data_IF_074700969892
#
_entry.id   IF_074700969892
#
_cell.length_a   1.000
_cell.length_b   1.000
_cell.length_c   1.000
_cell.angle_alpha   90.00
_cell.angle_beta   90.00
_cell.angle_gamma   90.00
#
_symmetry.space_group_name_H-M   'P 1'
#
loop_
_entity.id
_entity.type
_entity.pdbx_description
1 polymer ?
#
# COMPACT_ATOMS: atom_id res chain seq x y z
N UNK A 1 -51.25 -108.10 -3.43
CA UNK A 1 -50.02 -108.23 -2.62
C UNK A 1 -49.51 -107.11 -1.68
N UNK A 2 -49.14 -107.74 -0.72
CA UNK A 2 -48.86 -107.20 0.62
C UNK A 2 -47.16 -106.17 0.65
N UNK A 3 -47.74 -105.11 0.85
CA UNK A 3 -46.16 -104.74 1.75
C UNK A 3 -47.11 -103.03 2.63
N UNK A 4 -46.91 -103.61 3.84
CA UNK A 4 -47.23 -102.54 5.40
C UNK A 4 -46.05 -102.42 5.65
N UNK A 5 -45.50 -101.26 6.42
CA UNK A 5 -44.09 -100.71 7.30
C UNK A 5 -44.38 -99.74 8.04
N UNK A 6 -44.09 -100.28 9.27
CA UNK A 6 -44.48 -99.23 10.31
C UNK A 6 -43.83 -99.12 11.56
N UNK A 7 -42.45 -98.54 11.84
CA UNK A 7 -41.88 -98.32 13.19
C UNK A 7 -40.19 -97.43 12.45
N UNK A 8 -40.01 -96.82 13.58
CA UNK A 8 -40.27 -97.04 15.75
C UNK A 8 -39.93 -94.95 16.04
N UNK A 9 -40.25 -95.41 17.04
CA UNK A 9 -40.52 -94.37 18.25
C UNK A 9 -39.60 -93.87 18.87
N UNK A 10 -38.53 -93.00 19.13
CA UNK A 10 -37.67 -92.46 20.14
C UNK A 10 -38.02 -91.46 21.02
N UNK A 11 -37.87 -92.06 22.55
CA UNK A 11 -37.97 -90.69 23.28
C UNK A 11 -36.71 -90.62 24.58
N UNK A 12 -36.10 -90.04 25.27
CA UNK A 12 -36.55 -88.59 25.70
C UNK A 12 -35.18 -88.16 26.10
N UNK A 13 -34.96 -86.62 26.47
CA UNK A 13 -35.83 -85.78 27.08
C UNK A 13 -35.33 -84.33 27.35
N UNK A 14 -36.10 -83.60 27.63
CA UNK A 14 -36.44 -82.22 28.43
C UNK A 14 -34.89 -82.04 28.26
N UNK A 15 -34.93 -80.32 27.48
CA UNK A 15 -34.16 -79.13 28.75
C UNK A 15 -35.32 -78.09 28.78
N UNK A 16 -35.92 -77.61 29.87
CA UNK A 16 -36.54 -76.56 30.09
C UNK A 16 -35.62 -75.45 29.72
N UNK A 17 -36.66 -74.18 28.89
CA UNK A 17 -35.43 -73.27 28.66
C UNK A 17 -36.43 -72.01 28.65
N UNK A 18 -36.53 -71.09 29.21
CA UNK A 18 -37.70 -69.83 29.06
C UNK A 18 -37.56 -68.69 27.58
N UNK A 19 -38.98 -68.78 27.01
CA UNK A 19 -38.71 -68.23 25.54
C UNK A 19 -39.96 -67.94 25.47
N UNK A 20 -40.44 -66.58 25.81
CA UNK A 20 -42.16 -66.72 25.03
C UNK A 20 -41.71 -66.63 23.79
N UNK A 21 -41.90 -66.98 22.73
CA UNK A 21 -41.89 -66.66 21.04
C UNK A 21 -42.80 -65.72 20.76
N UNK A 22 -42.40 -64.57 20.96
CA UNK A 22 -42.60 -63.64 20.61
C UNK A 22 -43.52 -63.78 19.08
N UNK A 23 -44.46 -64.04 18.51
CA UNK A 23 -44.98 -64.50 17.20
C UNK A 23 -44.87 -63.32 16.14
N UNK A 24 -44.51 -63.93 14.89
CA UNK A 24 -43.82 -63.15 14.27
C UNK A 24 -44.36 -61.96 13.68
N UNK A 25 -45.63 -62.09 13.84
CA UNK A 25 -46.72 -60.63 14.17
C UNK A 25 -46.19 -59.44 14.09
N UNK A 26 -46.04 -59.87 15.61
CA UNK A 26 -45.49 -58.34 16.10
C UNK A 26 -44.22 -57.73 15.61
N UNK A 27 -43.03 -58.12 14.95
CA UNK A 27 -42.25 -57.85 14.54
C UNK A 27 -42.28 -56.83 13.08
N UNK A 28 -43.85 -57.08 12.50
CA UNK A 28 -43.80 -55.91 11.29
C UNK A 28 -45.14 -55.42 11.86
N UNK A 29 -45.56 -55.17 12.94
CA UNK A 29 -46.90 -54.23 13.29
C UNK A 29 -46.57 -53.04 13.40
N UNK A 30 -47.34 -51.97 13.13
CA UNK A 30 -46.92 -50.77 12.82
C UNK A 30 -45.89 -50.06 11.92
N UNK A 31 -45.07 -50.81 11.01
CA UNK A 31 -43.68 -50.41 10.61
C UNK A 31 -44.19 -49.20 9.67
N UNK A 32 -45.17 -49.73 8.65
CA UNK A 32 -45.87 -48.71 7.85
C UNK A 32 -45.87 -47.19 8.45
N UNK A 33 -46.63 -47.26 9.75
CA UNK A 33 -46.99 -46.01 10.74
C UNK A 33 -45.67 -45.36 11.49
N UNK A 34 -44.88 -46.01 11.39
CA UNK A 34 -43.69 -45.52 11.51
C UNK A 34 -42.93 -45.42 10.59
N UNK A 35 -43.07 -45.46 9.35
CA UNK A 35 -42.48 -44.62 8.49
C UNK A 35 -42.86 -43.08 7.85
N UNK A 36 -44.47 -43.13 7.96
CA UNK A 36 -44.67 -42.16 8.03
C UNK A 36 -45.07 -41.14 9.18
N UNK A 37 -44.75 -41.27 9.86
CA UNK A 37 -44.38 -40.74 11.16
C UNK A 37 -42.82 -40.02 10.97
N UNK A 38 -41.93 -40.40 10.30
CA UNK A 38 -40.61 -40.39 10.26
C UNK A 38 -40.21 -39.36 9.14
N UNK A 39 -41.54 -39.04 7.98
CA UNK A 39 -41.33 -38.11 7.19
C UNK A 39 -40.82 -36.63 7.41
N UNK A 40 -40.04 -36.28 6.80
CA UNK A 40 -39.69 -34.83 6.98
C UNK A 40 -40.25 -34.05 5.93
N UNK A 41 -41.23 -33.16 6.12
CA UNK A 41 -41.75 -32.42 5.04
C UNK A 41 -40.61 -31.41 4.17
N UNK A 42 -39.04 -31.68 4.84
CA UNK A 42 -38.60 -30.60 4.10
C UNK A 42 -37.92 -31.19 3.09
N UNK A 43 -38.11 -32.64 2.90
CA UNK A 43 -37.27 -33.46 1.73
C UNK A 43 -38.32 -33.53 0.52
N UNK A 44 -39.15 -32.97 0.40
CA UNK A 44 -40.25 -33.49 -0.74
C UNK A 44 -40.84 -31.35 -1.15
N UNK A 45 -41.30 -31.66 -2.10
CA UNK A 45 -42.00 -30.32 -2.72
C UNK A 45 -43.05 -30.18 -2.04
N UNK A 46 -43.52 -28.99 -1.57
CA UNK A 46 -45.01 -28.48 -1.36
C UNK A 46 -45.91 -29.05 -1.88
N UNK A 47 -46.14 -28.80 -3.27
CA UNK A 47 -47.44 -29.34 -3.88
C UNK A 47 -47.41 -31.15 -3.68
N UNK A 48 -46.01 -31.73 -3.87
CA UNK A 48 -46.32 -32.99 -3.64
C UNK A 48 -46.37 -33.79 -2.31
N UNK A 49 -45.71 -32.82 -1.08
CA UNK A 49 -45.43 -33.56 0.47
C UNK A 49 -47.19 -34.24 0.77
N UNK A 50 -48.41 -32.99 0.70
CA UNK A 50 -49.67 -33.77 0.79
C UNK A 50 -50.09 -34.78 0.38
N UNK A 51 -49.79 -34.70 -0.92
CA UNK A 51 -50.52 -35.82 -1.85
C UNK A 51 -50.10 -37.23 -1.87
N UNK A 52 -48.25 -37.78 -1.17
CA UNK A 52 -47.81 -38.63 -0.75
C UNK A 52 -48.19 -39.05 0.57
N UNK A 53 -47.98 -37.96 1.42
CA UNK A 53 -48.69 -38.13 2.63
C UNK A 53 -50.21 -38.89 3.20
N UNK A 54 -50.71 -38.31 2.27
CA UNK A 54 -52.33 -38.58 2.29
C UNK A 54 -52.49 -40.12 1.12
N UNK A 55 -51.85 -40.19 0.41
CA UNK A 55 -51.32 -41.75 -0.29
C UNK A 55 -50.99 -42.91 1.18
N UNK A 56 -49.90 -42.63 1.84
CA UNK A 56 -48.95 -42.98 2.30
C UNK A 56 -50.21 -43.54 3.84
N UNK A 57 -51.28 -42.90 4.31
CA UNK A 57 -52.11 -42.72 5.26
C UNK A 57 -53.25 -43.64 4.88
N UNK A 58 -53.35 -43.54 3.56
CA UNK A 58 -54.80 -44.63 2.99
C UNK A 58 -53.92 -45.68 2.67
N UNK A 59 -52.58 -46.33 2.37
CA UNK A 59 -52.62 -47.24 2.14
C UNK A 59 -52.15 -48.04 3.88
N UNK A 60 -51.87 -47.25 4.78
CA UNK A 60 -51.38 -47.70 6.24
C UNK A 60 -52.87 -47.83 6.47
N UNK A 61 -54.48 -47.54 6.59
CA UNK A 61 -55.45 -47.64 7.27
C UNK A 61 -56.55 -48.89 6.18
N UNK A 62 -56.01 -48.82 4.87
CA UNK A 62 -56.35 -50.41 3.99
C UNK A 62 -55.41 -51.48 5.11
N UNK A 63 -54.01 -51.22 5.09
CA UNK A 63 -52.94 -52.51 5.41
C UNK A 63 -53.32 -52.72 6.97
N UNK A 64 -54.12 -52.02 7.93
CA UNK A 64 -54.59 -51.92 8.81
C UNK A 64 -56.22 -52.60 8.89
N UNK A 65 -57.12 -52.29 8.48
CA UNK A 65 -58.39 -52.97 8.03
C UNK A 65 -58.70 -54.68 7.36
N UNK A 66 -57.09 -54.40 6.75
CA UNK A 66 -57.13 -56.15 6.33
C UNK A 66 -56.16 -57.08 7.42
N UNK A 67 -56.18 -56.49 8.11
CA UNK A 67 -54.80 -57.50 9.12
C UNK A 67 -56.12 -57.62 10.32
N UNK A 68 -57.10 -56.71 10.53
CA UNK A 68 -58.08 -56.81 11.74
C UNK A 68 -59.56 -57.64 10.90
N UNK A 69 -59.59 -57.42 9.54
CA UNK A 69 -60.54 -58.56 8.98
C UNK A 69 -59.84 -60.09 8.81
N UNK A 70 -58.59 -60.25 9.27
CA UNK A 70 -58.28 -61.68 8.98
C UNK A 70 -57.90 -62.02 7.52
N UNK A 71 -57.72 -60.56 6.55
CA UNK A 71 -57.86 -61.25 5.11
C UNK A 71 -55.94 -61.78 4.76
N UNK A 72 -55.68 -62.94 4.55
CA UNK A 72 -54.94 -63.04 3.65
C UNK A 72 -54.33 -62.85 2.55
N UNK A 73 -53.30 -62.60 1.60
CA UNK A 73 -52.46 -62.65 0.75
C UNK A 73 -53.55 -63.08 -0.39
N UNK A 74 -54.81 -63.08 -0.44
CA UNK A 74 -55.80 -63.90 -1.86
C UNK A 74 -55.66 -63.34 -2.78
N UNK A 75 -56.89 -63.74 -3.88
CA UNK A 75 -57.12 -62.68 -5.03
C UNK A 75 -57.84 -61.72 -5.04
N UNK A 76 -59.00 -61.63 -3.28
CA UNK A 76 -59.32 -60.38 -2.76
C UNK A 76 -58.37 -59.14 -2.36
N UNK A 77 -57.28 -59.61 -1.59
CA UNK A 77 -56.93 -58.72 -1.61
C UNK A 77 -55.68 -57.86 -2.35
N UNK A 78 -55.34 -59.07 -3.52
CA UNK A 78 -54.18 -58.35 -4.19
C UNK A 78 -55.58 -57.24 -5.37
N UNK A 79 -56.71 -58.03 -6.09
CA UNK A 79 -57.41 -56.92 -6.66
C UNK A 79 -57.98 -55.29 -5.41
N UNK A 80 -58.13 -55.66 -4.23
CA UNK A 80 -58.30 -54.51 -3.54
C UNK A 80 -57.15 -53.69 -3.77
N UNK A 81 -56.17 -53.93 -3.26
CA UNK A 81 -54.83 -53.36 -3.08
C UNK A 81 -54.48 -52.95 -4.87
N UNK A 82 -54.99 -53.52 -5.80
CA UNK A 82 -54.22 -52.47 -6.92
C UNK A 82 -55.58 -51.82 -7.65
N UNK A 83 -56.60 -51.93 -6.62
CA UNK A 83 -57.71 -50.59 -7.44
C UNK A 83 -57.68 -49.78 -6.38
N UNK A 84 -57.35 -49.94 -5.55
CA UNK A 84 -57.00 -48.89 -4.24
C UNK A 84 -55.82 -47.95 -4.53
N UNK A 85 -54.81 -48.68 -4.29
CA UNK A 85 -53.50 -47.91 -3.85
C UNK A 85 -52.52 -47.78 -4.94
N UNK A 86 -52.60 -48.99 -5.81
CA UNK A 86 -51.68 -49.24 -6.97
C UNK A 86 -51.94 -48.09 -8.09
N UNK A 87 -53.03 -47.84 -8.32
CA UNK A 87 -53.56 -47.38 -9.13
C UNK A 87 -53.29 -45.72 -8.91
N UNK A 88 -53.69 -45.41 -7.97
CA UNK A 88 -53.40 -43.78 -7.29
C UNK A 88 -52.24 -43.50 -7.82
N UNK A 89 -51.13 -44.42 -7.43
CA UNK A 89 -49.64 -44.33 -7.09
C UNK A 89 -49.17 -43.81 -8.72
N UNK A 90 -49.64 -44.12 -9.62
CA UNK A 90 -49.11 -43.76 -10.42
C UNK A 90 -49.09 -42.56 -11.57
N UNK A 91 -50.47 -41.79 -11.25
CA UNK A 91 -50.43 -39.71 -11.11
C UNK A 91 -49.45 -39.60 -10.18
N UNK A 92 -48.97 -40.07 -9.14
CA UNK A 92 -48.27 -39.49 -8.17
C UNK A 92 -46.88 -39.59 -8.63
N UNK A 93 -46.38 -40.63 -9.44
CA UNK A 93 -44.82 -41.04 -9.93
C UNK A 93 -45.21 -40.03 -11.04
N UNK A 94 -45.96 -39.46 -12.06
CA UNK A 94 -45.94 -38.67 -13.13
C UNK A 94 -45.77 -37.24 -13.06
N UNK A 95 -46.60 -36.73 -11.79
CA UNK A 95 -46.48 -35.70 -11.12
C UNK A 95 -44.79 -35.22 -11.05
N UNK A 96 -44.64 -36.07 -9.96
CA UNK A 96 -43.02 -35.81 -9.95
C UNK A 96 -41.72 -36.03 -10.74
N UNK A 97 -42.44 -37.50 -11.91
CA UNK A 97 -41.92 -36.48 -12.84
C UNK A 97 -41.94 -35.47 -13.98
N UNK A 98 -42.66 -34.86 -13.69
CA UNK A 98 -43.50 -33.55 -14.37
C UNK A 98 -42.33 -32.55 -13.58
N UNK A 99 -42.73 -32.23 -12.19
CA UNK A 99 -41.87 -30.98 -11.76
C UNK A 99 -40.39 -31.77 -11.98
N UNK A 100 -39.45 -32.48 -11.57
CA UNK A 100 -37.99 -32.78 -12.05
C UNK A 100 -37.89 -32.00 -12.83
N UNK A 101 -38.52 -32.65 -14.38
CA UNK A 101 -38.23 -31.48 -15.53
C UNK A 101 -38.65 -30.07 -15.92
N UNK A 102 -39.17 -29.63 -15.06
CA UNK A 102 -39.59 -28.45 -14.76
C UNK A 102 -37.87 -27.52 -14.36
N UNK A 103 -38.22 -28.38 -13.17
CA UNK A 103 -36.79 -28.13 -12.67
C UNK A 103 -36.06 -27.78 -13.64
N UNK A 104 -35.03 -29.06 -14.22
CA UNK A 104 -33.74 -29.15 -14.91
C UNK A 104 -34.00 -28.07 -15.89
N UNK A 105 -35.07 -27.50 -16.43
CA UNK A 105 -35.65 -26.63 -17.40
C UNK A 105 -35.01 -25.10 -16.96
N UNK A 106 -36.03 -24.90 -15.72
CA UNK A 106 -35.59 -23.77 -14.86
C UNK A 106 -34.20 -23.61 -14.65
N UNK A 107 -33.21 -24.91 -14.10
CA UNK A 107 -31.51 -24.28 -13.86
C UNK A 107 -30.64 -24.38 -14.83
N UNK A 108 -31.68 -25.10 -16.07
CA UNK A 108 -30.73 -24.20 -17.73
C UNK A 108 -30.96 -23.40 -18.01
N UNK A 109 -32.12 -22.81 -17.67
CA UNK A 109 -32.34 -20.64 -18.17
C UNK A 109 -31.85 -20.46 -16.86
N UNK A 110 -31.48 -20.57 -15.49
CA UNK A 110 -31.08 -19.93 -14.88
C UNK A 110 -29.32 -20.20 -14.76
N UNK A 111 -28.39 -21.43 -15.88
CA UNK A 111 -27.36 -20.84 -16.29
C UNK A 111 -26.79 -20.32 -17.38
N UNK A 112 -27.94 -20.13 -18.13
CA UNK A 112 -27.99 -19.79 -19.31
C UNK A 112 -27.84 -18.25 -18.99
N UNK A 113 -28.60 -17.52 -18.02
CA UNK A 113 -28.90 -15.84 -17.44
C UNK A 113 -27.68 -16.05 -16.78
N UNK A 114 -27.02 -17.00 -15.67
CA UNK A 114 -25.75 -16.05 -15.30
C UNK A 114 -24.84 -16.37 -16.77
N UNK A 115 -24.45 -17.19 -17.24
CA UNK A 115 -23.21 -16.90 -18.25
C UNK A 115 -23.46 -15.39 -18.92
N UNK A 116 -24.48 -15.36 -19.35
CA UNK A 116 -24.80 -13.93 -20.19
C UNK A 116 -24.59 -12.54 -19.27
N UNK A 117 -24.86 -12.81 -17.99
CA UNK A 117 -24.90 -11.23 -17.00
C UNK A 117 -23.14 -11.64 -16.54
N UNK A 118 -22.39 -12.90 -16.54
CA UNK A 118 -21.01 -13.00 -16.53
C UNK A 118 -20.62 -12.03 -17.73
N UNK A 119 -20.55 -12.31 -18.71
CA UNK A 119 -19.84 -12.12 -19.58
C UNK A 119 -20.02 -10.46 -20.36
N UNK A 120 -21.62 -10.13 -19.84
CA UNK A 120 -21.78 -8.57 -20.15
C UNK A 120 -21.15 -7.83 -18.68
N UNK A 121 -20.75 -8.04 -17.86
CA UNK A 121 -20.11 -7.43 -16.93
C UNK A 121 -18.72 -7.79 -17.37
N UNK A 122 -18.00 -8.60 -17.89
CA UNK A 122 -16.99 -8.32 -18.37
C UNK A 122 -16.66 -7.55 -19.37
N UNK A 123 -17.46 -7.82 -20.48
CA UNK A 123 -17.37 -6.55 -21.28
C UNK A 123 -17.09 -5.29 -21.17
N UNK A 124 -18.20 -4.48 -19.93
CA UNK A 124 -17.77 -3.76 -19.24
C UNK A 124 -16.61 -3.59 -18.31
N UNK A 125 -16.29 -4.43 -18.14
CA UNK A 125 -15.16 -4.53 -17.09
C UNK A 125 -13.86 -3.84 -17.86
N UNK A 126 -13.61 -4.67 -18.61
CA UNK A 126 -12.66 -4.04 -20.45
C UNK A 126 -13.11 -2.87 -20.62
N UNK A 127 -13.70 -2.42 -21.10
CA UNK A 127 -14.35 -1.08 -21.85
C UNK A 127 -14.09 -0.22 -20.48
N UNK A 128 -14.06 -0.42 -19.80
CA UNK A 128 -13.47 0.74 -18.41
C UNK A 128 -12.25 0.80 -18.34
N UNK A 129 -11.48 -0.12 -18.14
CA UNK A 129 -9.85 -0.11 -17.98
C UNK A 129 -9.31 0.43 -19.60
N UNK A 130 -9.76 -0.28 -20.58
CA UNK A 130 -9.58 0.27 -21.88
C UNK A 130 -9.54 1.70 -22.21
N UNK A 131 -10.34 2.28 -21.57
CA UNK A 131 -10.96 3.86 -21.13
C UNK A 131 -9.28 4.36 -20.50
N UNK A 132 -9.61 3.89 -19.14
CA UNK A 132 -8.54 4.48 -18.23
C UNK A 132 -6.77 4.50 -18.86
N UNK A 133 -6.49 3.11 -19.50
CA UNK A 133 -5.40 3.06 -20.41
C UNK A 133 -5.17 3.83 -21.48
N UNK A 134 -6.18 4.41 -21.95
CA UNK A 134 -5.89 5.61 -23.33
C UNK A 134 -5.75 6.72 -22.56
N UNK A 135 -6.65 7.10 -21.25
CA UNK A 135 -6.42 8.48 -20.76
C UNK A 135 -5.07 8.32 -19.92
N UNK A 136 -4.41 7.01 -19.57
CA UNK A 136 -3.30 7.54 -19.42
C UNK A 136 -2.06 7.55 -19.98
N UNK A 137 -2.29 6.85 -21.38
CA UNK A 137 -1.10 7.07 -22.41
C UNK A 137 -1.38 8.36 -22.80
N UNK A 138 -2.85 9.30 -22.42
CA UNK A 138 -2.28 10.35 -23.11
C UNK A 138 -1.77 11.34 -22.10
N UNK A 139 -1.67 10.85 -20.81
CA UNK A 139 -0.77 11.66 -20.29
C UNK A 139 0.44 11.81 -19.82
N UNK A 140 0.82 10.51 -20.09
CA UNK A 140 2.27 9.68 -20.38
C UNK A 140 2.97 10.46 -21.80
N UNK A 141 2.08 10.46 -22.83
CA UNK A 141 2.66 11.52 -23.82
C UNK A 141 3.23 12.77 -23.69
N UNK A 142 2.21 13.23 -23.21
CA UNK A 142 2.16 14.73 -22.72
C UNK A 142 3.53 15.13 -21.45
N UNK A 143 3.27 13.98 -20.58
CA UNK A 143 4.92 14.03 -19.62
C UNK A 143 6.20 13.96 -20.23
N UNK A 144 6.02 13.24 -21.59
CA UNK A 144 6.96 13.00 -22.56
C UNK A 144 7.46 14.87 -22.79
N UNK A 145 6.65 14.98 -23.46
CA UNK A 145 6.70 16.40 -24.55
C UNK A 145 6.77 17.14 -23.58
N UNK A 146 6.66 17.41 -22.04
CA UNK A 146 7.32 18.65 -21.32
C UNK A 146 8.77 18.55 -20.79
N UNK A 147 9.11 16.61 -20.67
CA UNK A 147 10.30 16.45 -20.51
C UNK A 147 11.54 16.99 -21.72
N UNK A 148 11.05 16.67 -22.65
CA UNK A 148 11.75 17.01 -23.95
C UNK A 148 11.74 18.18 -24.22
N UNK A 149 10.72 19.52 -23.64
CA UNK A 149 10.42 20.21 -23.96
C UNK A 149 11.61 21.24 -22.64
N UNK A 150 11.84 20.41 -21.54
CA UNK A 150 12.72 21.04 -20.61
C UNK A 150 14.16 20.66 -20.72
N UNK A 151 14.09 19.62 -21.00
CA UNK A 151 15.71 18.97 -21.82
C UNK A 151 16.41 19.74 -22.80
N UNK A 152 15.32 20.64 -23.75
CA UNK A 152 15.91 21.77 -24.75
C UNK A 152 15.83 23.17 -24.08
N UNK A 153 15.32 23.58 -23.27
CA UNK A 153 15.50 24.52 -22.54
C UNK A 153 16.68 24.67 -21.08
N UNK A 154 17.01 23.74 -20.74
CA UNK A 154 18.45 23.77 -19.78
C UNK A 154 19.10 24.01 -20.23
N UNK A 155 19.73 23.53 -21.36
CA UNK A 155 21.23 23.87 -21.57
C UNK A 155 21.32 25.14 -22.44
N UNK A 156 20.30 26.31 -22.69
CA UNK A 156 19.84 27.29 -23.48
C UNK A 156 19.86 28.33 -22.19
N UNK A 157 19.42 27.65 -20.83
CA UNK A 157 19.56 28.53 -19.50
C UNK A 157 20.76 28.45 -18.96
N UNK A 158 21.42 27.17 -19.22
CA UNK A 158 23.21 27.29 -18.92
C UNK A 158 24.27 28.40 -19.64
N UNK A 159 23.62 28.10 -20.80
CA UNK A 159 24.86 28.81 -22.27
C UNK A 159 24.09 30.49 -21.77
N UNK A 160 23.23 30.87 -21.44
CA UNK A 160 22.69 32.20 -21.37
C UNK A 160 23.58 32.60 -19.83
N UNK A 161 23.48 31.79 -18.83
CA UNK A 161 24.19 32.07 -17.08
C UNK A 161 26.21 32.17 -18.12
N UNK A 162 26.12 31.21 -18.21
CA UNK A 162 27.91 30.98 -18.67
C UNK A 162 28.12 32.45 -19.65
N UNK A 163 27.35 32.85 -20.86
CA UNK A 163 27.33 33.49 -21.23
C UNK A 163 27.45 35.18 -20.52
N UNK A 164 26.65 35.21 -19.35
CA UNK A 164 26.37 36.76 -19.11
C UNK A 164 27.68 36.17 -17.77
N UNK A 165 28.11 35.31 -17.08
CA UNK A 165 28.87 35.23 -16.43
C UNK A 165 30.18 35.63 -16.88
N UNK A 166 30.93 35.34 -18.58
CA UNK A 166 31.83 35.68 -18.92
C UNK A 166 31.96 37.05 -19.49
N UNK A 167 30.75 37.87 -20.23
CA UNK A 167 30.56 39.06 -20.25
C UNK A 167 30.54 40.22 -19.10
N UNK A 168 30.11 39.59 -17.94
CA UNK A 168 30.35 40.21 -16.50
C UNK A 168 32.04 40.21 -16.14
N UNK A 169 32.87 39.07 -16.61
CA UNK A 169 34.29 38.91 -16.34
C UNK A 169 34.80 39.85 -17.21
N UNK A 170 34.20 39.76 -18.26
CA UNK A 170 35.54 40.72 -19.53
C UNK A 170 35.31 42.28 -19.42
N UNK A 171 34.08 42.96 -18.90
CA UNK A 171 33.59 44.12 -19.23
C UNK A 171 33.62 44.73 -17.79
N UNK A 172 33.52 44.46 -16.55
CA UNK A 172 33.46 44.71 -15.68
C UNK A 172 34.40 45.45 -14.71
N UNK A 173 35.88 44.83 -15.39
CA UNK A 173 36.98 45.75 -15.13
C UNK A 173 37.26 46.91 -15.69
N UNK A 174 36.73 46.89 -17.27
CA UNK A 174 36.23 48.47 -17.79
C UNK A 174 35.66 49.40 -17.32
N UNK A 175 34.24 48.72 -16.84
CA UNK A 175 33.55 49.63 -16.13
C UNK A 175 33.85 50.02 -14.40
N UNK A 176 34.65 49.76 -13.72
CA UNK A 176 35.50 49.80 -13.05
C UNK A 176 36.21 51.02 -13.18
N UNK A 177 37.12 50.51 -14.05
CA UNK A 177 38.01 51.68 -14.50
C UNK A 177 37.50 53.20 -15.29
N UNK A 178 36.29 52.80 -15.98
CA UNK A 178 35.85 53.94 -16.67
C UNK A 178 35.01 54.73 -15.21
N UNK A 179 34.50 54.40 -14.56
CA UNK A 179 33.91 54.77 -13.05
C UNK A 179 34.47 55.62 -12.17
N UNK A 180 35.75 54.96 -11.43
CA UNK A 180 36.56 55.08 -10.58
C UNK A 180 37.59 56.27 -10.71
N UNK A 181 38.18 55.62 -12.08
CA UNK A 181 39.42 55.95 -12.89
C UNK A 181 39.76 57.69 -12.66
N UNK A 182 38.87 57.90 -12.96
CA UNK A 182 38.05 59.83 -13.36
C UNK A 182 37.89 60.60 -12.00
N UNK A 183 37.41 60.21 -10.88
CA UNK A 183 37.29 60.67 -9.82
C UNK A 183 38.84 60.34 -8.84
N UNK A 184 39.73 59.21 -8.79
CA UNK A 184 41.12 58.93 -8.46
C UNK A 184 41.49 60.02 -9.14
N UNK A 185 42.06 60.11 -10.54
CA UNK A 185 42.52 61.05 -10.89
C UNK A 185 42.40 62.66 -11.02
N UNK A 186 41.12 63.03 -10.83
CA UNK A 186 40.57 64.41 -10.30
C UNK A 186 41.26 64.82 -8.58
N UNK A 187 41.00 63.89 -8.16
CA UNK A 187 41.44 63.38 -6.47
C UNK A 187 42.95 64.11 -6.20
N UNK A 188 43.45 63.43 -7.24
CA UNK A 188 45.38 63.06 -6.98
C UNK A 188 45.74 64.55 -8.01
N UNK A 189 45.05 64.77 -8.62
CA UNK A 189 45.07 66.39 -9.11
C UNK A 189 45.16 67.23 -8.34
N UNK A 190 43.62 67.16 -7.29
CA UNK A 190 43.78 68.08 -6.55
C UNK A 190 44.70 68.12 -5.27
N UNK A 191 45.07 67.05 -4.62
CA UNK A 191 45.75 66.95 -3.73
C UNK A 191 47.51 67.38 -3.90
N UNK A 192 47.27 67.03 -5.17
CA UNK A 192 49.08 67.60 -6.04
C UNK A 192 49.58 68.72 -6.27
N UNK A 193 47.96 69.53 -6.53
CA UNK A 193 48.18 71.35 -6.72
C UNK A 193 48.21 71.50 -4.99
N UNK A 194 47.46 71.03 -3.86
CA UNK A 194 47.34 71.51 -2.09
C UNK A 194 48.88 71.33 -2.19
N UNK A 195 49.69 69.76 -2.16
CA UNK A 195 51.07 69.49 -1.71
C UNK A 195 52.03 70.71 -2.31
N UNK A 196 51.65 71.20 -3.80
CA UNK A 196 52.77 72.11 -4.17
C UNK A 196 52.09 73.28 -4.06
N UNK A 197 51.29 73.74 -3.26
CA UNK A 197 50.78 75.61 -2.53
C UNK A 197 51.39 75.34 -1.86
N UNK A 198 51.41 74.29 -0.91
CA UNK A 198 51.81 74.29 0.67
C UNK A 198 53.50 74.39 0.60
N UNK A 199 53.72 73.30 0.02
CA UNK A 199 55.36 73.42 -0.07
C UNK A 199 55.79 74.85 -0.61
N UNK A 200 54.47 75.71 -1.36
CA UNK A 200 55.31 77.20 -2.09
C UNK A 200 55.32 78.08 -0.85
N UNK A 201 54.36 77.62 -0.21
CA UNK A 201 53.75 78.28 1.27
C UNK A 201 54.64 78.03 2.34
N UNK A 202 54.89 77.06 2.66
CA UNK A 202 56.42 76.50 3.94
C UNK A 202 57.80 76.81 2.86
N UNK A 203 58.34 77.22 2.02
CA UNK A 203 59.19 77.77 1.13
C UNK A 203 59.31 78.94 1.61
N UNK A 204 58.48 80.14 2.33
CA UNK A 204 58.71 81.69 2.45
C UNK A 204 58.32 81.20 3.90
N UNK A 205 57.90 80.28 4.80
CA UNK A 205 58.13 79.91 6.61
C UNK A 205 59.62 78.92 6.88
N UNK A 206 60.17 78.82 5.86
CA UNK A 206 61.39 77.76 5.43
C UNK A 206 62.68 78.58 6.40
N UNK A 207 62.57 78.97 7.95
CA UNK A 207 63.94 79.07 8.34
C UNK A 207 64.57 77.97 7.89
N UNK A 208 66.08 77.76 7.32
CA UNK A 208 66.90 76.62 6.97
C UNK A 208 66.80 75.22 7.94
N UNK A 209 66.62 74.30 7.22
CA UNK A 209 66.79 73.26 7.71
C UNK A 209 67.82 72.74 8.01
N UNK A 210 68.90 73.60 7.60
CA UNK A 210 70.72 73.34 8.12
C UNK A 210 70.70 73.44 9.20
N UNK A 211 69.83 74.17 10.34
CA UNK A 211 70.10 73.50 11.67
C UNK A 211 69.53 72.60 12.84
N UNK A 212 68.78 71.86 11.91
CA UNK A 212 67.93 71.21 12.77
C UNK A 212 68.90 69.73 12.38
N UNK A 213 69.94 69.53 12.02
CA UNK A 213 71.07 68.22 10.96
C UNK A 213 71.83 68.03 12.15
N UNK A 214 72.06 69.35 13.52
CA UNK A 214 72.98 69.48 13.88
C UNK A 214 73.26 68.78 15.84
N UNK A 215 71.88 69.13 16.10
CA UNK A 215 71.82 68.18 17.44
C UNK A 215 70.91 67.03 17.22
N UNK A 216 71.57 66.05 17.24
CA UNK A 216 71.35 64.40 16.90
C UNK A 216 71.86 63.59 17.09
N UNK A 217 73.56 63.50 17.41
CA UNK A 217 74.50 62.42 17.46
C UNK A 217 73.83 61.73 18.97
N UNK A 218 73.78 60.33 19.46
CA UNK A 218 73.73 59.61 20.18
C UNK A 218 72.13 59.41 20.70
N UNK A 219 71.51 58.35 19.91
CA UNK A 219 70.91 57.54 20.30
C UNK A 219 70.26 56.62 19.53
N UNK A 220 70.80 55.67 20.00
CA UNK A 220 70.84 54.04 19.02
C UNK A 220 69.68 53.76 17.85
N UNK A 221 69.90 53.00 17.08
CA UNK A 221 69.39 52.22 16.31
C UNK A 221 68.70 51.04 16.93
N UNK A 222 67.44 51.10 17.29
CA UNK A 222 67.07 49.91 17.54
C UNK A 222 65.81 49.71 16.76
N UNK A 223 66.13 47.92 16.71
CA UNK A 223 65.22 47.13 15.46
C UNK A 223 63.54 47.62 15.66
N UNK A 224 62.33 47.52 14.50
CA UNK A 224 61.18 47.15 14.93
C UNK A 224 60.84 46.24 15.91
N UNK A 225 60.10 45.94 16.62
CA UNK A 225 60.15 44.82 17.51
C UNK A 225 59.21 43.47 16.59
N UNK A 226 59.68 42.21 16.29
CA UNK A 226 59.04 41.44 15.88
C UNK A 226 57.90 41.00 16.75
N UNK A 227 56.38 41.65 15.82
CA UNK A 227 55.20 41.31 16.14
C UNK A 227 55.17 39.69 16.10
N UNK A 228 55.64 38.48 16.86
CA UNK A 228 55.42 37.26 16.18
C UNK A 228 54.06 36.67 15.73
N UNK A 229 54.30 36.30 14.64
CA UNK A 229 52.51 36.37 14.13
C UNK A 229 52.10 35.04 15.00
N UNK A 230 50.94 35.36 14.92
CA UNK A 230 50.21 34.32 15.86
C UNK A 230 49.36 34.12 14.27
N UNK A 231 49.10 32.60 14.27
CA UNK A 231 48.35 32.33 13.38
C UNK A 231 47.72 32.58 13.04
N UNK A 232 47.24 32.57 11.51
CA UNK A 232 46.11 32.62 10.89
C UNK A 232 44.65 31.48 12.04
N UNK A 233 43.93 31.55 12.67
CA UNK A 233 42.70 30.73 13.11
C UNK A 233 41.69 30.75 12.21
N UNK A 234 41.42 29.66 11.85
CA UNK A 234 40.03 29.65 10.55
C UNK A 234 38.93 29.91 10.90
N UNK A 235 38.24 30.28 10.74
CA UNK A 235 36.97 30.38 10.87
C UNK A 235 36.17 30.06 10.14
N UNK A 236 35.21 29.71 10.20
CA UNK A 236 34.26 28.87 9.34
C UNK A 236 32.50 29.40 9.42
N UNK A 237 32.39 30.17 8.83
CA UNK A 237 30.34 30.84 9.52
C UNK A 237 29.76 30.28 8.44
N UNK A 238 28.34 29.55 9.24
CA UNK A 238 27.68 28.65 8.36
C UNK A 238 26.23 29.37 8.48
N UNK A 239 25.29 29.83 7.75
CA UNK A 239 24.24 30.60 7.53
C UNK A 239 23.10 29.84 7.40
N UNK A 240 22.08 29.43 8.22
CA UNK A 240 20.98 28.55 7.87
C UNK A 240 20.20 29.51 6.64
N UNK A 241 19.60 28.96 5.38
CA UNK A 241 19.50 28.89 4.20
C UNK A 241 17.62 29.16 4.18
N UNK A 242 17.06 29.31 5.30
CA UNK A 242 15.75 29.22 5.42
C UNK A 242 15.27 29.69 6.87
N UNK A 243 14.36 30.54 6.92
CA UNK A 243 14.01 31.09 8.69
C UNK A 243 13.53 30.18 9.35
N UNK A 244 12.92 28.56 8.94
CA UNK A 244 12.64 27.72 9.98
C UNK A 244 14.00 27.48 10.51
N UNK A 245 15.04 27.21 9.67
CA UNK A 245 16.43 26.68 10.89
C UNK A 245 16.86 27.36 11.51
N UNK A 246 16.17 28.19 12.81
CA UNK A 246 16.87 29.61 13.72
C UNK A 246 17.27 28.94 15.14
N UNK A 247 17.22 27.48 15.07
CA UNK A 247 17.57 26.51 16.41
C UNK A 247 18.96 26.19 16.42
N UNK A 248 19.75 26.74 16.73
CA UNK A 248 21.19 27.01 17.22
C UNK A 248 21.40 25.37 17.71
N UNK A 249 20.99 25.22 18.89
CA UNK A 249 21.09 23.71 19.33
C UNK A 249 21.05 22.31 18.21
N UNK A 250 20.09 22.56 17.95
CA UNK A 250 19.73 21.49 16.88
C UNK A 250 20.34 21.39 15.54
N UNK A 251 20.83 22.68 14.93
CA UNK A 251 22.20 23.16 13.77
C UNK A 251 23.23 22.34 14.70
N UNK A 252 23.95 23.45 16.18
CA UNK A 252 24.73 22.72 16.32
C UNK A 252 24.92 20.83 16.10
N UNK A 253 24.09 20.35 17.31
CA UNK A 253 24.35 18.72 16.94
C UNK A 253 24.14 18.16 15.71
N UNK A 254 23.40 18.65 14.74
CA UNK A 254 23.84 18.40 13.33
C UNK A 254 24.87 18.47 12.58
N UNK A 255 25.44 19.65 12.74
CA UNK A 255 26.74 19.71 12.17
C UNK A 255 28.12 19.16 13.01
N UNK A 256 27.83 18.88 14.09
CA UNK A 256 28.91 17.88 15.36
C UNK A 256 28.76 17.13 14.74
N UNK A 257 27.30 16.21 14.43
CA UNK A 257 27.46 14.49 14.09
C UNK A 257 28.25 14.49 12.40
N UNK A 258 27.53 15.32 11.49
CA UNK A 258 28.43 15.15 10.30
C UNK A 258 29.88 15.15 10.17
N UNK A 259 30.80 16.16 10.70
CA UNK A 259 32.10 16.43 11.38
C UNK A 259 32.53 15.04 11.91
N UNK A 260 32.02 14.51 12.77
CA UNK A 260 32.39 13.49 13.59
C UNK A 260 32.59 11.76 12.27
N UNK A 261 31.34 12.12 11.90
CA UNK A 261 30.89 10.79 10.65
C UNK A 261 32.10 11.18 9.34
N UNK A 262 32.05 12.10 9.15
CA UNK A 262 33.22 12.48 7.91
C UNK A 262 34.71 12.96 8.07
N UNK A 263 34.56 13.76 9.23
CA UNK A 263 36.39 13.89 9.30
C UNK A 263 36.55 13.48 11.08
N UNK A 264 36.53 12.74 11.30
CA UNK A 264 36.83 12.25 12.85
C UNK A 264 38.07 13.31 13.50
N UNK A 265 39.21 13.68 12.61
CA UNK A 265 40.41 14.02 13.10
C UNK A 265 40.06 15.32 13.37
N UNK A 266 39.10 16.45 13.21
CA UNK A 266 38.98 17.66 13.14
C UNK A 266 38.45 18.02 14.77
N UNK A 267 39.59 18.38 15.12
CA UNK A 267 38.89 19.02 16.46
C UNK A 267 39.09 20.96 16.62
N UNK A 268 37.49 20.64 16.58
CA UNK A 268 37.47 22.10 16.82
C UNK A 268 37.34 22.80 17.97
N UNK A 269 38.17 24.12 18.03
CA UNK A 269 38.21 24.80 19.37
C UNK A 269 37.11 25.47 20.00
N UNK A 270 35.68 25.95 19.12
CA UNK A 270 35.00 26.02 19.36
C UNK A 270 33.80 26.69 18.58
N UNK A 271 32.69 26.19 19.14
CA UNK A 271 30.88 26.40 18.32
C UNK A 271 30.42 27.83 19.21
N UNK A 272 30.45 28.92 18.03
CA UNK A 272 29.30 29.97 18.39
C UNK A 272 28.58 30.64 17.85
N UNK A 273 27.02 30.89 18.55
CA UNK A 273 25.72 30.98 17.62
C UNK A 273 26.34 32.75 17.32
N UNK A 274 25.59 32.18 15.80
CA UNK A 274 25.63 33.40 15.20
C UNK A 274 23.82 33.95 14.69
N UNK A 275 24.22 35.19 13.83
CA UNK A 275 22.54 35.58 13.88
C UNK A 275 21.64 34.46 12.70
N UNK A 276 20.12 34.66 13.53
CA UNK A 276 19.40 33.42 12.98
C UNK A 276 19.99 32.41 13.06
N UNK A 277 20.19 31.67 14.16
CA UNK A 277 20.46 30.08 14.33
C UNK A 277 22.29 29.68 13.85
N UNK A 278 22.20 30.28 12.79
CA UNK A 278 23.89 30.10 12.69
C UNK A 278 25.13 29.58 13.62
N UNK A 279 26.09 29.16 12.88
CA UNK A 279 26.91 28.43 13.77
C UNK A 279 28.62 29.18 12.99
N UNK A 280 29.47 29.75 13.93
CA UNK A 280 31.08 29.77 13.78
C UNK A 280 31.53 28.59 14.45
N UNK A 281 32.35 28.18 13.36
CA UNK A 281 33.17 27.01 14.06
C UNK A 281 34.95 27.83 14.11
N UNK A 282 35.57 27.38 15.12
CA UNK A 282 36.88 27.77 15.70
C UNK A 282 37.49 26.80 15.28
N UNK A 283 38.70 26.80 14.32
CA UNK A 283 39.45 26.09 13.57
C UNK A 283 40.73 26.07 14.60
N UNK A 284 41.68 24.92 15.04
CA UNK A 284 42.88 25.31 15.48
C UNK A 284 43.89 25.87 14.29
N UNK A 285 44.78 26.56 14.53
CA UNK A 285 45.83 26.50 13.41
C UNK A 285 46.68 25.03 13.46
N UNK A 286 46.60 24.78 12.00
CA UNK A 286 46.98 23.29 11.49
C UNK A 286 46.26 22.44 11.02
N UNK A 287 45.22 21.99 10.32
CA UNK A 287 44.92 20.97 9.63
C UNK A 287 44.52 21.12 8.30
N UNK A 288 45.11 20.59 7.91
CA UNK A 288 45.54 20.76 6.08
C UNK A 288 46.81 19.48 6.14
#
# INVERSE_FOLDING_TARGET
MVKKGTSQRGNAPDKTGEGSQSTSSDKYANELRIMIDKMNPGDYTEEAYPTILEWLNNLEKFSTEMVDGGLTYGKIMRNNFVKLHYRELLPIFQELCFEIKKRDADIFDLKLSLAESQQSLLKAKVWTLERENIALRAKLDLNTDVSETINELLPKLEEIKNSNTQTLKEHLPSIIKDAACPEIKSSLEIVNREIVAEVKKNRVEARSFAQVALQGKDKQQGSPAILTPKDPEGVLLIKPKNDALKDFETNRKIFLDILQANSPGVRLRGVVKIFLGGLSLLLPSRTI
#
